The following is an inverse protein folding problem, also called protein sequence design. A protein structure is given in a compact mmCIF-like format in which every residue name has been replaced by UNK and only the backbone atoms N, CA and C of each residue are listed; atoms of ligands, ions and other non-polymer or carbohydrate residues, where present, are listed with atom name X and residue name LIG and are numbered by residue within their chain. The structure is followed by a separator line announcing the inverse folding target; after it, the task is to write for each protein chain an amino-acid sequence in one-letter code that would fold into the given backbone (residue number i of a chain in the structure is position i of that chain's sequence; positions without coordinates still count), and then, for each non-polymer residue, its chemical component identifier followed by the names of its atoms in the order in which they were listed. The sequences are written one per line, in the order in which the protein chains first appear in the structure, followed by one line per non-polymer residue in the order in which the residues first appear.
data_IF_585025588884
#
_entry.id   IF_585025588884
#
_cell.length_a   1.000
_cell.length_b   1.000
_cell.length_c   1.000
_cell.angle_alpha   90.00
_cell.angle_beta   90.00
_cell.angle_gamma   90.00
#
_symmetry.space_group_name_H-M   'P 1'
#
loop_
_entity.id
_entity.type
_entity.pdbx_description
1 polymer ?
#
# COMPACT_ATOMS: atom_id res chain seq x y z
N UNK A 1 16.26 -1.68 -4.38
CA UNK A 1 15.35 -2.58 -3.78
C UNK A 1 15.70 -3.97 -4.03
N UNK A 2 15.00 -5.10 -3.15
CA UNK A 2 14.99 -6.32 -3.92
C UNK A 2 15.95 -7.01 -4.91
N UNK A 3 16.37 -8.41 -4.14
CA UNK A 3 16.89 -8.91 -4.98
C UNK A 3 16.37 -9.94 -5.70
N UNK A 4 14.98 -10.05 -6.03
CA UNK A 4 14.13 -10.66 -7.38
C UNK A 4 13.39 -9.23 -7.61
N UNK A 5 13.64 -8.76 -8.69
CA UNK A 5 12.81 -7.93 -9.56
C UNK A 5 11.62 -8.07 -9.92
N UNK A 6 11.12 -9.60 -9.78
CA UNK A 6 9.90 -10.22 -10.66
C UNK A 6 9.12 -10.29 -8.72
N UNK A 7 9.49 -10.21 -8.08
CA UNK A 7 8.64 -10.25 -6.90
C UNK A 7 7.65 -9.10 -6.51
N UNK A 8 6.36 -8.97 -6.91
CA UNK A 8 5.58 -8.18 -6.02
C UNK A 8 4.90 -8.16 -4.43
N UNK A 9 5.00 -6.77 -3.94
CA UNK A 9 4.35 -7.20 -2.30
C UNK A 9 3.31 -6.28 -2.68
N UNK A 10 2.06 -6.78 -2.35
CA UNK A 10 0.93 -5.93 -2.41
C UNK A 10 0.73 -5.88 -0.51
N UNK A 11 0.38 -4.65 -0.46
CA UNK A 11 0.09 -4.21 0.88
C UNK A 11 -1.52 -4.02 1.14
N UNK A 12 -2.27 -4.31 1.81
CA UNK A 12 -3.79 -3.50 2.23
C UNK A 12 -3.41 -2.91 3.73
N UNK A 13 -3.53 -1.76 3.62
CA UNK A 13 -3.67 -0.68 4.81
C UNK A 13 -4.32 -0.12 5.38
N UNK A 14 -4.75 -0.20 7.00
CA UNK A 14 -6.03 0.34 7.01
C UNK A 14 -6.67 -0.74 8.46
N UNK A 15 -7.16 -0.27 9.20
CA UNK A 15 -7.94 -0.81 10.20
C UNK A 15 -9.75 -1.26 10.18
N UNK A 16 -9.34 -2.42 10.12
CA UNK A 16 -10.97 -2.97 9.70
C UNK A 16 -11.74 -2.92 10.76
N UNK A 17 -11.54 -2.78 12.02
CA UNK A 17 -12.61 -2.13 12.77
C UNK A 17 -13.14 -0.84 12.61
N UNK A 18 -12.62 0.10 11.90
CA UNK A 18 -13.37 1.14 10.93
C UNK A 18 -13.73 1.51 10.07
N UNK A 19 -14.86 1.26 9.81
CA UNK A 19 -15.45 0.79 8.06
C UNK A 19 -14.97 1.18 6.95
N UNK A 20 -14.65 2.66 6.83
CA UNK A 20 -14.09 3.13 5.77
C UNK A 20 -12.53 3.06 5.77
N UNK A 21 -11.68 2.92 7.05
CA UNK A 21 -10.34 2.52 7.13
C UNK A 21 -10.09 0.98 6.92
N UNK A 22 -10.78 0.15 6.74
CA UNK A 22 -10.65 -1.09 6.72
C UNK A 22 -10.37 -1.45 4.55
N UNK A 23 -10.85 -0.56 4.19
CA UNK A 23 -11.00 -0.80 2.57
C UNK A 23 -9.78 -1.19 1.41
N UNK A 24 -8.52 -0.60 2.19
CA UNK A 24 -7.31 -1.17 2.19
C UNK A 24 -7.14 -2.76 2.01
N UNK A 25 -7.32 -3.37 3.65
CA UNK A 25 -7.30 -4.60 3.74
C UNK A 25 -8.33 -5.38 2.95
N UNK A 26 -9.31 -4.90 3.29
CA UNK A 26 -10.72 -5.74 2.26
C UNK A 26 -10.28 -6.09 0.98
N UNK A 27 -9.92 -4.83 -0.12
CA UNK A 27 -9.18 -5.22 -1.32
C UNK A 27 -8.23 -5.91 -1.20
N UNK A 28 -7.23 -6.03 -0.52
CA UNK A 28 -6.48 -6.91 -0.50
C UNK A 28 -6.72 -8.07 -0.40
N UNK A 29 -7.51 -8.70 0.92
CA UNK A 29 -8.06 -9.93 0.96
C UNK A 29 -8.67 -10.84 -0.04
N UNK A 30 -9.82 -9.39 -1.09
CA UNK A 30 -10.52 -10.33 -1.89
C UNK A 30 -9.33 -10.33 -3.40
N UNK A 31 -8.51 -9.48 -3.63
CA UNK A 31 -7.40 -9.81 -4.38
C UNK A 31 -6.77 -11.13 -4.37
N UNK A 32 -6.58 -11.13 -2.89
CA UNK A 32 -5.80 -12.71 -2.62
C UNK A 32 -6.85 -13.84 -3.09
N UNK A 33 -7.98 -13.88 -2.43
CA UNK A 33 -8.90 -15.04 -2.64
C UNK A 33 -9.32 -15.42 -4.08
N UNK A 34 -9.39 -14.07 -5.11
CA UNK A 34 -9.80 -14.23 -6.49
C UNK A 34 -8.63 -14.93 -7.06
N UNK A 35 -7.28 -14.50 -6.76
CA UNK A 35 -6.65 -14.67 -7.40
C UNK A 35 -5.09 -15.24 -6.93
N UNK A 36 -5.50 -16.13 -6.11
CA UNK A 36 -4.56 -17.17 -5.08
C UNK A 36 -2.95 -17.52 -5.86
N UNK A 37 -3.15 -17.93 -6.88
CA UNK A 37 -1.89 -18.62 -7.95
C UNK A 37 -1.18 -18.03 -8.95
N UNK A 38 -1.43 -16.49 -8.36
CA UNK A 38 -0.29 -15.74 -8.91
C UNK A 38 1.11 -15.70 -8.77
N UNK A 39 2.04 -16.11 -9.44
CA UNK A 39 3.78 -16.44 -9.05
C UNK A 39 3.85 -14.88 -8.69
N UNK A 40 4.93 -15.40 -7.55
CA UNK A 40 5.44 -13.99 -7.36
C UNK A 40 5.36 -12.73 -6.79
N UNK A 41 3.64 -13.52 -6.69
CA UNK A 41 2.61 -12.05 -5.77
C UNK A 41 2.53 -12.49 -3.86
N UNK A 42 3.29 -11.78 -2.97
CA UNK A 42 3.02 -11.74 -1.76
C UNK A 42 1.73 -10.46 -1.39
N UNK A 43 0.40 -11.05 -0.81
CA UNK A 43 -0.32 -10.43 -0.08
C UNK A 43 -0.21 -10.57 1.14
N UNK A 44 0.42 -9.05 1.97
CA UNK A 44 -0.26 -8.85 3.24
C UNK A 44 -1.11 -7.76 4.05
N UNK A 45 -1.49 -8.08 4.96
CA UNK A 45 -2.28 -7.18 5.64
C UNK A 45 -1.27 -5.78 6.44
N UNK A 46 -1.03 -5.14 6.19
CA UNK A 46 0.34 -4.31 7.28
C UNK A 46 -0.48 -3.51 7.88
N UNK A 47 -2.76 -3.44 8.01
CA UNK A 47 -2.79 -2.97 9.00
C UNK A 47 -2.56 -1.75 9.40
N UNK A 48 -1.74 -1.00 10.63
CA UNK A 48 -1.25 -0.07 10.47
C UNK A 48 0.14 0.13 10.15
N UNK A 49 1.04 0.69 9.68
CA UNK A 49 1.87 0.69 9.12
C UNK A 49 3.18 0.80 10.09
N UNK A 50 4.19 0.03 10.18
CA UNK A 50 4.89 0.07 11.33
C UNK A 50 6.88 -0.52 10.20
N UNK A 51 7.47 0.15 10.79
CA UNK A 51 8.86 -0.22 10.55
C UNK A 51 9.37 -1.90 10.33
N UNK A 52 8.36 -3.01 11.27
CA UNK A 52 8.68 -4.10 10.52
C UNK A 52 8.49 -4.84 9.61
N UNK A 53 7.81 -3.74 8.96
CA UNK A 53 7.55 -4.00 6.99
C UNK A 53 8.55 -3.67 6.32
N UNK A 54 9.52 -3.17 6.31
CA UNK A 54 10.73 -2.43 6.17
C UNK A 54 11.51 -3.27 5.05
N UNK A 55 11.90 -4.92 5.72
CA UNK A 55 12.63 -5.40 4.83
C UNK A 55 11.74 -6.24 3.78
N UNK A 56 10.67 -6.80 4.43
CA UNK A 56 9.75 -7.06 2.84
C UNK A 56 9.69 -6.45 2.07
N UNK A 57 9.44 -4.57 2.60
CA UNK A 57 9.39 -4.00 1.14
C UNK A 57 10.51 -3.35 0.57
N UNK A 58 11.58 -3.69 1.45
CA UNK A 58 13.16 -3.20 0.35
C UNK A 58 13.08 -4.89 -0.29
N UNK A 59 13.15 -6.45 -0.05
CA UNK A 59 13.66 -7.58 -1.28
C UNK A 59 12.51 -7.19 -2.15
N UNK A 60 11.20 -6.61 -2.15
CA UNK A 60 10.09 -7.10 -2.98
C UNK A 60 10.80 -5.90 -4.46
N UNK A 61 10.43 -6.28 -6.35
CA UNK A 61 11.12 -5.80 -6.70
C UNK A 61 9.91 -4.83 -7.47
N UNK A 62 8.30 -5.28 -6.56
CA UNK A 62 7.69 -4.11 -7.02
C UNK A 62 6.41 -3.72 -5.68
N UNK A 63 6.12 -3.08 -5.38
CA UNK A 63 5.15 -2.64 -4.09
C UNK A 63 3.97 -1.83 -4.73
N UNK A 64 3.01 -2.84 -4.18
CA UNK A 64 1.71 -1.91 -4.31
C UNK A 64 0.60 -1.72 -3.30
N UNK A 65 0.26 -0.13 -2.73
CA UNK A 65 -0.31 -0.18 -1.44
C UNK A 65 -2.04 0.15 -1.70
N UNK A 66 -2.54 -0.46 -1.40
CA UNK A 66 -3.98 -0.59 -0.90
C UNK A 66 -4.41 0.00 0.02
N UNK A 67 -4.70 1.39 0.00
CA UNK A 67 -5.43 2.55 1.44
C UNK A 67 -6.54 3.73 1.13
N UNK A 68 -7.56 3.37 1.95
CA UNK A 68 -8.34 4.63 1.88
C UNK A 68 -8.03 6.03 1.89
N UNK A 69 -8.37 6.59 1.06
CA UNK A 69 -7.92 8.10 1.31
C UNK A 69 -8.77 9.06 0.77
N UNK A 70 -8.67 10.38 1.04
CA UNK A 70 -9.76 11.79 1.03
C UNK A 70 -8.88 12.13 -0.44
N UNK A 71 -10.04 12.09 -1.88
CA UNK A 71 -9.56 12.48 -2.91
C UNK A 71 -10.12 13.56 -3.38
N UNK A 72 -11.64 14.17 -3.01
CA UNK A 72 -12.29 15.21 -3.03
C UNK A 72 -13.54 15.12 -3.93
N UNK A 73 -13.37 13.37 -4.24
CA UNK A 73 -14.36 13.01 -4.95
C UNK A 73 -15.50 11.90 -4.30
N UNK A 74 -16.23 12.03 -4.92
CA UNK A 74 -17.72 11.47 -4.21
C UNK A 74 -16.76 9.85 -3.87
N UNK A 75 -17.93 9.07 -2.96
CA UNK A 75 -17.80 7.89 -2.09
C UNK A 75 -17.75 6.66 -3.63
N UNK A 76 -17.37 6.00 -3.24
CA UNK A 76 -16.46 4.75 -4.43
C UNK A 76 -16.11 5.20 -5.10
N UNK A 77 -15.43 6.46 -5.20
CA UNK A 77 -14.40 6.47 -5.99
C UNK A 77 -13.12 6.26 -6.14
N UNK A 78 -11.86 5.92 -6.69
CA UNK A 78 -10.54 5.55 -6.69
C UNK A 78 -9.64 6.42 -7.55
N UNK A 79 -7.98 5.95 -7.00
CA UNK A 79 -7.62 6.73 -8.14
C UNK A 79 -6.14 5.77 -7.70
N UNK A 80 -5.12 6.19 -8.88
CA UNK A 80 -4.20 5.56 -9.37
C UNK A 80 -2.96 5.86 -8.86
N UNK A 81 -2.07 6.09 -8.73
CA UNK A 81 -0.35 7.07 -8.67
C UNK A 81 0.62 6.04 -8.88
N UNK A 82 1.45 6.37 -9.85
CA UNK A 82 2.51 5.64 -9.77
C UNK A 82 3.86 6.18 -9.67
N UNK A 83 4.97 6.24 -9.06
CA UNK A 83 6.58 7.06 -9.41
C UNK A 83 6.06 8.45 -9.30
N UNK A 84 6.66 9.20 -9.46
CA UNK A 84 6.35 10.52 -9.59
C UNK A 84 5.40 11.35 -8.76
N UNK A 85 4.04 10.54 -9.76
CA UNK A 85 2.64 10.93 -9.41
C UNK A 85 2.29 10.97 -7.43
N UNK A 86 2.87 9.46 -7.56
CA UNK A 86 2.94 8.93 -6.04
C UNK A 86 3.09 10.10 -5.13
N UNK A 87 4.76 10.13 -5.39
CA UNK A 87 5.40 11.01 -4.70
C UNK A 87 5.22 12.31 -4.29
N UNK A 88 4.39 12.75 -5.71
CA UNK A 88 3.65 14.25 -5.47
C UNK A 88 2.36 14.32 -4.67
N UNK A 89 1.65 13.44 -4.97
CA UNK A 89 0.52 13.23 -3.87
C UNK A 89 0.72 12.77 -2.90
N UNK A 90 1.90 12.11 -2.11
CA UNK A 90 2.16 11.65 -0.60
C UNK A 90 2.86 13.12 0.46
N UNK A 91 3.27 14.22 -0.75
CA UNK A 91 3.94 15.57 -0.19
C UNK A 91 3.26 16.32 -0.31
N UNK A 92 2.42 16.72 -1.20
CA UNK A 92 0.61 17.88 -1.48
C UNK A 92 0.05 17.53 -0.89
N UNK A 93 -0.26 16.24 -0.57
CA UNK A 93 -2.08 16.51 -0.55
C UNK A 93 -2.03 16.14 0.95
N UNK A 94 -3.59 16.57 1.92
CA UNK A 94 -3.66 16.43 2.66
C UNK A 94 -3.62 15.19 3.37
N UNK A 95 -2.28 15.00 3.88
CA UNK A 95 -2.39 13.60 4.23
C UNK A 95 -2.81 12.51 5.33
N UNK A 96 -3.28 11.73 5.38
CA UNK A 96 -3.99 10.71 7.06
C UNK A 96 -2.66 10.18 7.19
N UNK A 97 -3.07 10.00 8.75
CA UNK A 97 -1.80 9.38 9.10
C UNK A 97 -1.09 8.04 7.94
N UNK A 98 -2.19 7.38 7.77
CA UNK A 98 -1.81 6.45 6.73
C UNK A 98 -0.57 6.59 5.79
N UNK A 99 -0.90 8.09 5.04
CA UNK A 99 -0.25 8.50 3.82
C UNK A 99 1.70 8.84 4.73
N UNK A 100 1.34 9.59 5.17
CA UNK A 100 2.33 9.74 5.98
C UNK A 100 3.23 8.97 6.43
N UNK A 101 2.76 7.81 7.22
CA UNK A 101 3.55 6.60 7.33
C UNK A 101 3.87 6.09 5.70
N UNK A 102 3.30 5.86 5.26
CA UNK A 102 3.75 5.14 3.60
C UNK A 102 4.89 6.04 3.20
N UNK A 103 4.45 7.36 3.23
CA UNK A 103 6.22 8.27 2.52
C UNK A 103 7.03 7.81 3.58
N UNK A 104 7.26 7.68 5.10
CA UNK A 104 8.40 7.67 5.47
C UNK A 104 8.81 6.08 5.56
N UNK A 105 7.84 5.17 5.36
CA UNK A 105 8.30 3.57 5.25
C UNK A 105 9.18 4.03 3.82
N UNK A 106 8.83 4.73 2.65
CA UNK A 106 9.41 4.68 1.78
C UNK A 106 10.88 5.20 1.60
N UNK A 107 10.42 6.37 2.04
CA UNK A 107 11.93 7.38 2.24
C UNK A 107 13.26 6.23 2.78
N UNK A 108 12.51 5.28 3.98
CA UNK A 108 13.57 4.46 4.53
C UNK A 108 13.85 3.58 3.46
N UNK A 109 12.72 2.88 3.11
CA UNK A 109 13.27 2.03 2.08
C UNK A 109 14.53 1.96 0.96
N UNK A 110 14.17 3.50 0.79
CA UNK A 110 15.02 3.78 -0.55
C UNK A 110 16.08 4.13 -0.23
N UNK A 111 17.13 4.08 1.53
CA UNK A 111 18.01 4.23 1.59
C UNK A 111 18.99 2.90 1.10
#
# INVERSE_FOLDING_TARGET
MGTDSSSTLVLGVGNTLMSDDGVGVRLMERLRDERPELPGVTFLDAGTLSFVLLPQIQDCGSLLVLDAAQLGSGPGSFRHFEGTQMDDFLRTARCSVHEVGIRDLLDLARL
#
